data_IF_949248390201
#
_entry.id   IF_949248390201
#
_cell.length_a   1.000
_cell.length_b   1.000
_cell.length_c   1.000
_cell.angle_alpha   90.00
_cell.angle_beta   90.00
_cell.angle_gamma   90.00
#
_symmetry.space_group_name_H-M   'P 1'
#
loop_
_entity.id
_entity.type
_entity.pdbx_description
1 polymer ?
#
# COMPACT_ATOMS: atom_id res chain seq x y z
N UNK A 1 -7.33 -13.06 -10.42
CA UNK A 1 -7.43 -11.99 -11.87
C UNK A 1 -7.59 -10.36 -11.32
N UNK A 2 -6.49 -9.94 -11.93
CA UNK A 2 -6.45 -8.40 -12.02
C UNK A 2 -7.74 -7.90 -12.56
N UNK A 3 -8.54 -6.40 -11.78
CA UNK A 3 -9.35 -6.00 -12.27
C UNK A 3 -9.22 -5.18 -13.30
N UNK A 4 -10.17 -5.17 -14.52
CA UNK A 4 -9.92 -4.17 -15.59
C UNK A 4 -9.40 -2.70 -15.19
N UNK A 5 -8.47 -1.84 -15.68
CA UNK A 5 -8.44 -0.67 -15.48
C UNK A 5 -9.65 0.21 -15.62
N UNK A 6 -9.95 1.21 -15.25
CA UNK A 6 -10.82 2.07 -14.99
C UNK A 6 -10.88 2.96 -16.40
N UNK A 7 -11.75 3.06 -17.13
CA UNK A 7 -12.08 3.94 -18.47
C UNK A 7 -11.95 5.27 -18.05
N UNK A 8 -11.50 5.84 -17.17
CA UNK A 8 -11.56 7.62 -17.14
C UNK A 8 -11.60 7.61 -15.48
N UNK A 9 -10.87 8.61 -15.09
CA UNK A 9 -10.76 9.29 -13.78
C UNK A 9 -12.06 10.03 -13.59
N UNK A 10 -12.64 9.63 -12.71
CA UNK A 10 -14.09 10.25 -12.45
C UNK A 10 -13.74 11.52 -11.85
N UNK A 11 -14.64 12.83 -12.14
CA UNK A 11 -14.38 14.03 -11.87
C UNK A 11 -14.29 14.04 -9.94
N UNK A 12 -14.96 13.20 -9.17
CA UNK A 12 -14.74 13.17 -7.63
C UNK A 12 -13.40 12.82 -7.13
N UNK A 13 -12.54 12.07 -8.07
CA UNK A 13 -11.49 11.29 -7.76
C UNK A 13 -10.33 12.47 -7.62
N UNK A 14 -10.33 13.36 -9.16
CA UNK A 14 -9.97 14.51 -9.40
C UNK A 14 -9.80 15.05 -8.46
N UNK A 15 -10.96 15.49 -7.57
CA UNK A 15 -11.54 16.79 -6.65
C UNK A 15 -10.79 16.11 -5.12
N UNK A 16 -10.78 15.04 -4.98
CA UNK A 16 -9.72 14.64 -4.14
C UNK A 16 -8.27 14.56 -4.30
N UNK A 17 -7.88 14.68 -5.06
CA UNK A 17 -6.32 14.75 -5.44
C UNK A 17 -6.43 16.12 -5.58
N UNK A 18 -6.92 17.27 -5.57
CA UNK A 18 -7.03 18.85 -5.64
C UNK A 18 -7.64 19.24 -4.18
N UNK A 19 -7.79 18.35 -3.41
CA UNK A 19 -8.30 18.87 -2.21
C UNK A 19 -6.66 18.42 -1.29
N UNK A 20 -6.13 17.13 -1.66
CA UNK A 20 -4.31 17.28 -1.00
C UNK A 20 -3.10 17.98 -1.78
N UNK A 21 -4.04 18.94 -2.90
CA UNK A 21 -2.52 19.71 -3.50
C UNK A 21 -2.49 20.07 -4.39
N UNK A 22 -2.58 17.95 -5.21
CA UNK A 22 -2.42 17.95 -5.99
C UNK A 22 -2.83 18.84 -7.57
N UNK A 23 -2.03 19.65 -8.49
CA UNK A 23 -2.45 20.41 -9.32
C UNK A 23 -3.02 19.18 -10.47
N UNK A 24 -4.00 20.14 -11.26
CA UNK A 24 -4.75 19.18 -12.06
C UNK A 24 -4.09 18.24 -13.34
N UNK A 25 -2.54 18.73 -13.99
CA UNK A 25 -2.29 18.08 -14.63
C UNK A 25 -1.41 16.72 -14.19
N UNK A 26 -1.34 17.33 -12.86
CA UNK A 26 -0.58 15.81 -11.81
C UNK A 26 -1.44 15.00 -11.43
N UNK A 27 -2.60 15.09 -10.97
CA UNK A 27 -3.50 14.41 -10.67
C UNK A 27 -3.70 13.76 -12.33
N UNK A 28 -4.03 13.98 -13.50
CA UNK A 28 -4.35 12.79 -14.75
C UNK A 28 -3.27 12.47 -14.99
N UNK A 29 -2.06 12.42 -14.59
CA UNK A 29 -0.63 11.69 -14.79
C UNK A 29 -0.63 10.82 -13.54
N UNK A 30 -1.18 10.74 -12.47
CA UNK A 30 -1.08 10.06 -11.52
C UNK A 30 -1.56 8.82 -11.59
N UNK A 31 -2.95 9.44 -11.77
CA UNK A 31 -4.12 8.32 -12.35
C UNK A 31 -3.95 7.60 -14.04
N UNK A 32 -3.47 8.32 -15.08
CA UNK A 32 -2.67 7.51 -15.95
C UNK A 32 -1.61 6.72 -15.91
N UNK A 33 -0.66 6.84 -14.81
CA UNK A 33 0.18 6.18 -15.04
C UNK A 33 -0.04 4.95 -13.57
N UNK A 34 -0.78 4.85 -12.66
CA UNK A 34 -1.53 4.11 -11.78
C UNK A 34 -2.49 3.03 -12.39
N UNK A 35 -3.10 3.54 -13.84
CA UNK A 35 -4.30 2.56 -14.16
C UNK A 35 -3.91 2.21 -15.57
N UNK A 36 -2.84 2.92 -16.24
CA UNK A 36 -2.38 2.32 -18.21
C UNK A 36 -0.82 1.81 -17.76
N UNK A 37 -0.26 2.24 -17.17
CA UNK A 37 1.23 2.04 -17.26
C UNK A 37 1.41 1.24 -16.26
N UNK A 38 1.41 1.28 -14.98
CA UNK A 38 1.62 0.25 -13.97
C UNK A 38 0.14 -0.52 -13.48
N UNK A 39 -0.07 -1.72 -14.17
CA UNK A 39 -1.21 -2.59 -14.00
C UNK A 39 -1.63 -3.32 -12.47
N UNK A 40 0.17 -3.32 -12.03
CA UNK A 40 -0.01 -3.96 -10.79
C UNK A 40 1.41 -3.55 -10.40
N UNK A 41 0.76 -3.15 -8.80
CA UNK A 41 2.29 -2.38 -7.52
C UNK A 41 2.61 -3.53 -6.46
N UNK A 42 3.74 -3.89 -6.33
CA UNK A 42 4.07 -4.62 -5.02
C UNK A 42 5.01 -3.78 -4.30
N UNK A 43 4.82 -3.87 -3.07
CA UNK A 43 5.48 -3.15 -1.81
C UNK A 43 5.77 -4.44 -1.24
N UNK A 44 7.51 -4.36 -0.76
CA UNK A 44 8.08 -5.38 0.02
C UNK A 44 8.18 -4.61 1.13
N UNK A 45 7.30 -5.12 2.31
CA UNK A 45 8.05 -4.14 4.15
C UNK A 45 8.30 -4.73 5.03
N UNK A 46 9.79 -4.16 4.65
CA UNK A 46 10.69 -4.35 5.66
C UNK A 46 9.76 -4.68 6.98
N UNK A 47 9.31 -5.49 8.17
CA UNK A 47 9.65 -5.64 8.85
C UNK A 47 9.99 -6.58 9.96
N UNK A 48 11.82 -6.52 9.90
CA UNK A 48 12.86 -7.24 10.68
C UNK A 48 12.92 -6.34 11.63
N UNK A 49 13.88 -7.02 12.62
CA UNK A 49 13.97 -6.50 14.07
C UNK A 49 14.51 -4.63 13.97
N UNK A 50 15.39 -4.69 13.17
CA UNK A 50 16.28 -3.62 12.85
C UNK A 50 15.34 -2.23 12.65
N UNK A 51 14.03 -2.38 12.22
CA UNK A 51 12.77 -1.57 12.17
C UNK A 51 12.61 -0.67 13.33
N UNK A 52 12.77 -1.37 14.51
CA UNK A 52 12.83 -0.72 15.87
C UNK A 52 13.38 0.58 16.70
N UNK A 53 14.57 0.59 15.46
CA UNK A 53 15.76 1.61 15.23
C UNK A 53 15.14 3.12 15.24
N UNK A 54 15.19 3.75 16.36
CA UNK A 54 14.48 5.27 16.58
C UNK A 54 15.13 6.49 15.65
N UNK A 55 15.57 6.11 14.79
CA UNK A 55 16.12 7.15 13.65
C UNK A 55 15.66 7.13 12.04
N UNK A 56 14.59 6.93 12.65
CA UNK A 56 13.08 7.41 11.44
C UNK A 56 12.39 8.62 11.61
N UNK A 57 12.01 9.23 10.51
CA UNK A 57 11.63 10.36 10.53
C UNK A 57 10.26 10.59 10.27
N UNK A 58 9.43 11.27 10.63
CA UNK A 58 8.09 11.59 10.44
C UNK A 58 7.26 12.93 10.10
N UNK A 59 6.10 13.34 9.40
CA UNK A 59 5.45 14.72 9.55
C UNK A 59 4.73 14.19 10.37
N UNK A 60 4.85 15.71 11.17
CA UNK A 60 3.71 15.88 12.03
C UNK A 60 3.09 17.11 11.65
N UNK A 61 1.38 17.34 11.55
CA UNK A 61 0.95 18.58 11.76
C UNK A 61 1.04 19.34 12.83
N UNK A 62 1.30 20.45 13.46
CA UNK A 62 1.58 21.50 14.25
C UNK A 62 0.37 22.20 14.41
N UNK A 63 -0.20 22.78 15.83
CA UNK A 63 -0.93 23.64 16.14
C UNK A 63 -1.16 24.50 15.33
N UNK A 64 -0.55 25.03 14.36
CA UNK A 64 -0.89 26.16 13.35
C UNK A 64 -0.77 25.76 11.95
N UNK A 65 -2.13 26.24 10.65
CA UNK A 65 -2.61 25.82 10.09
C UNK A 65 -1.14 25.73 9.01
N UNK A 66 -1.21 25.33 8.52
CA UNK A 66 -0.32 24.75 7.11
C UNK A 66 1.57 24.63 7.99
N UNK A 67 1.47 24.26 8.96
CA UNK A 67 2.67 24.26 9.80
C UNK A 67 2.92 22.68 10.07
N UNK A 68 4.25 22.24 9.21
CA UNK A 68 4.26 20.87 9.07
C UNK A 68 5.36 20.58 9.94
N UNK A 69 5.73 19.91 11.44
CA UNK A 69 7.22 19.36 11.77
C UNK A 69 7.69 18.17 11.22
N UNK A 70 9.06 17.90 11.43
CA UNK A 70 9.71 16.41 11.13
C UNK A 70 9.87 16.04 12.49
N UNK A 71 9.37 14.97 13.13
CA UNK A 71 9.85 14.09 14.48
C UNK A 71 10.80 13.18 14.23
N UNK A 72 11.53 12.80 14.99
CA UNK A 72 11.95 11.72 15.07
C UNK A 72 11.27 10.33 15.46
N UNK A 73 10.76 9.26 14.84
CA UNK A 73 10.47 8.38 15.22
C UNK A 73 11.28 6.91 15.15
N UNK A 74 10.75 5.49 15.52
CA UNK A 74 10.89 3.98 14.90
C UNK A 74 11.33 4.45 13.56
N UNK A 75 11.86 3.52 12.84
CA UNK A 75 11.60 3.13 11.16
C UNK A 75 10.33 2.43 10.54
N UNK A 76 9.93 1.28 11.89
CA UNK A 76 8.62 0.94 11.60
C UNK A 76 7.49 1.84 11.19
N UNK A 77 7.19 3.09 12.40
CA UNK A 77 6.29 3.81 12.34
C UNK A 77 6.19 4.70 10.96
N UNK A 78 8.02 4.99 10.73
CA UNK A 78 7.48 5.84 9.42
C UNK A 78 7.44 5.05 8.16
N UNK A 79 8.07 3.63 8.07
CA UNK A 79 6.92 2.72 6.78
C UNK A 79 5.81 2.49 6.87
N UNK A 80 5.24 2.55 8.79
CA UNK A 80 3.45 2.33 8.50
C UNK A 80 3.52 3.64 8.06
N UNK A 81 2.71 4.55 8.39
CA UNK A 81 2.45 6.26 8.16
C UNK A 81 2.85 6.00 6.26
N UNK A 82 4.16 5.70 5.54
CA UNK A 82 4.08 5.59 4.18
C UNK A 82 3.32 4.24 3.37
N UNK A 83 3.11 3.12 4.15
CA UNK A 83 2.56 2.11 3.65
C UNK A 83 1.01 2.93 3.94
N UNK A 84 0.40 3.11 4.78
CA UNK A 84 -1.07 3.74 5.02
C UNK A 84 -1.44 4.79 3.86
N UNK A 85 -0.26 5.59 3.57
CA UNK A 85 -0.50 6.12 2.77
C UNK A 85 -0.37 6.12 1.14
N UNK A 86 -0.06 4.71 0.69
CA UNK A 86 0.04 4.43 -0.24
C UNK A 86 -1.34 3.65 -0.36
N UNK A 87 -1.94 2.61 0.18
CA UNK A 87 -2.79 2.72 0.31
C UNK A 87 -4.09 3.00 0.59
N UNK A 88 -4.05 4.18 0.66
CA UNK A 88 -5.18 4.90 0.45
C UNK A 88 -5.35 5.82 -1.10
N UNK A 89 -3.48 5.79 -1.38
CA UNK A 89 -3.81 6.32 -2.62
C UNK A 89 -4.45 5.54 -4.00
N UNK A 90 -3.82 4.05 -3.37
CA UNK A 90 -4.22 3.06 -4.51
C UNK A 90 -5.82 2.48 -3.63
N UNK A 91 -6.48 2.45 -2.72
CA UNK A 91 -8.05 2.89 -2.77
C UNK A 91 -8.76 3.92 -3.97
N UNK A 92 -8.19 5.41 -3.35
CA UNK A 92 -8.32 6.38 -4.14
C UNK A 92 -8.65 6.21 -5.73
N UNK A 93 -7.30 5.75 -6.19
CA UNK A 93 -7.26 5.73 -7.37
C UNK A 93 -7.95 4.57 -8.65
N UNK A 94 -8.06 3.49 -7.65
CA UNK A 94 -8.51 1.95 -7.81
C UNK A 94 -7.21 1.39 -8.57
N UNK A 95 -6.18 1.63 -8.00
CA UNK A 95 -4.94 1.23 -8.78
C UNK A 95 -4.56 -0.24 -8.00
N UNK A 96 -4.30 -1.26 -8.13
CA UNK A 96 -4.64 -2.80 -7.59
C UNK A 96 -2.83 -2.27 -6.90
N UNK A 97 -2.84 -2.58 -5.72
CA UNK A 97 -1.59 -2.82 -4.74
C UNK A 97 -1.62 -3.73 -4.38
N UNK A 98 -0.48 -4.72 -4.04
CA UNK A 98 -0.04 -5.78 -3.43
C UNK A 98 0.90 -5.32 -2.28
N UNK A 99 1.07 -5.73 -0.73
CA UNK A 99 1.96 -5.28 -0.03
C UNK A 99 2.40 -6.68 0.48
N UNK A 100 3.02 -7.02 1.04
CA UNK A 100 4.11 -8.14 1.24
C UNK A 100 4.77 -8.00 2.28
N UNK A 101 4.63 -8.16 3.50
CA UNK A 101 5.79 -8.01 4.50
C UNK A 101 6.88 -8.96 4.67
N UNK A 102 7.65 -9.03 5.41
CA UNK A 102 8.57 -9.87 5.11
C UNK A 102 8.97 -11.11 5.89
N UNK A 103 8.67 -10.81 7.39
CA UNK A 103 8.11 -11.65 8.10
C UNK A 103 6.87 -11.79 8.30
N UNK A 104 6.19 -12.98 8.81
CA UNK A 104 4.90 -12.75 8.84
C UNK A 104 4.64 -12.29 10.28
N UNK A 105 3.36 -11.15 10.35
CA UNK A 105 3.37 -10.46 11.52
C UNK A 105 2.52 -11.54 12.83
N UNK A 106 2.14 -12.46 12.65
CA UNK A 106 1.64 -13.49 13.68
C UNK A 106 0.44 -13.10 13.96
N UNK A 107 -0.34 -12.28 13.66
CA UNK A 107 -2.01 -11.53 13.74
C UNK A 107 -3.00 -12.12 13.09
N UNK A 108 -2.97 -13.74 13.28
CA UNK A 108 -3.72 -14.60 12.56
C UNK A 108 -4.18 -14.20 11.56
N UNK A 109 -5.22 -15.19 11.11
CA UNK A 109 -5.92 -14.84 9.79
C UNK A 109 -6.98 -13.85 10.28
N UNK A 110 -6.61 -12.39 10.52
CA UNK A 110 -7.74 -11.25 10.51
C UNK A 110 -8.20 -10.94 9.13
N UNK A 111 -9.53 -11.65 9.14
CA UNK A 111 -10.17 -11.15 8.11
C UNK A 111 -10.51 -12.56 7.01
N UNK A 112 -10.16 -13.68 7.55
CA UNK A 112 -10.57 -15.00 6.46
C UNK A 112 -11.87 -14.72 6.10
N UNK A 113 -12.48 -14.18 5.26
CA UNK A 113 -13.27 -14.56 4.25
C UNK A 113 -12.69 -15.45 3.36
N UNK A 114 -13.10 -16.07 2.71
CA UNK A 114 -12.09 -17.38 2.24
C UNK A 114 -12.04 -16.98 0.81
N UNK A 115 -10.53 -16.55 0.44
CA UNK A 115 -10.15 -16.13 -0.84
C UNK A 115 -9.40 -14.77 -0.46
N UNK A 116 -9.49 -13.76 0.62
CA UNK A 116 -8.74 -13.03 0.95
C UNK A 116 -7.11 -13.42 1.87
N UNK A 117 -5.86 -12.56 1.05
CA UNK A 117 -4.72 -12.45 1.12
C UNK A 117 -4.92 -12.86 2.93
N UNK A 118 -3.30 -13.23 3.28
CA UNK A 118 -3.01 -13.81 4.82
C UNK A 118 -2.35 -11.77 5.73
N UNK A 119 -2.22 -11.95 6.71
CA UNK A 119 -1.86 -11.10 7.30
C UNK A 119 -0.55 -10.31 6.70
N UNK A 120 0.44 -11.28 6.28
CA UNK A 120 1.35 -11.38 5.46
C UNK A 120 1.76 -10.86 3.86
N UNK A 121 0.69 -10.98 3.37
CA UNK A 121 0.53 -10.56 2.25
C UNK A 121 -1.45 -9.87 1.86
N UNK A 122 -1.51 -8.92 1.73
CA UNK A 122 -2.73 -8.10 1.49
C UNK A 122 -2.59 -6.82 0.41
N UNK A 123 -3.73 -6.78 -0.22
CA UNK A 123 -3.88 -5.90 -1.16
C UNK A 123 -4.97 -4.79 -1.22
N UNK A 124 -4.75 -3.89 -1.79
CA UNK A 124 -6.16 -2.72 -2.18
C UNK A 124 -6.15 -2.68 -3.42
N UNK A 125 -7.90 -2.43 -3.65
CA UNK A 125 -7.71 -2.38 -4.84
C UNK A 125 -7.97 -3.46 -5.66
N UNK A 126 -7.36 -4.81 -5.78
CA UNK A 126 -7.18 -5.80 -6.63
C UNK A 126 -8.39 -6.79 -6.69
N UNK A 127 -9.35 -6.29 -6.33
CA UNK A 127 -10.87 -6.93 -6.50
C UNK A 127 -10.92 -8.30 -5.83
N UNK A 128 -9.99 -8.66 -5.20
CA UNK A 128 -9.67 -10.14 -4.45
C UNK A 128 -10.92 -10.67 -3.49
N UNK A 129 -11.94 -11.64 -3.67
CA UNK A 129 -12.56 -12.09 -2.48
C UNK A 129 -13.78 -11.42 -3.05
N UNK A 130 -14.05 -10.19 -3.93
CA UNK A 130 -15.25 -9.53 -3.50
C UNK A 130 -14.94 -7.98 -2.63
N UNK A 131 -14.25 -7.84 -1.99
CA UNK A 131 -13.83 -6.77 -1.33
C UNK A 131 -14.27 -5.15 -2.08
N UNK A 132 -14.79 -4.78 -1.46
CA UNK A 132 -14.68 -2.77 -2.05
C UNK A 132 -12.82 -2.21 -1.88
N UNK A 133 -12.66 -1.65 -2.66
CA UNK A 133 -11.04 -0.79 -1.93
C UNK A 133 -11.18 -0.06 -0.63
N UNK A 134 -12.17 0.23 -0.03
CA UNK A 134 -12.57 0.60 1.13
C UNK A 134 -12.39 -0.47 2.13
N UNK A 135 -12.55 -1.18 2.01
CA UNK A 135 -12.55 -2.61 2.86
C UNK A 135 -11.33 -2.84 2.88
N UNK A 136 -10.87 -3.11 2.03
CA UNK A 136 -9.42 -3.36 1.67
C UNK A 136 -8.16 -2.43 2.42
N UNK A 137 -8.69 -1.04 2.19
CA UNK A 137 -7.96 -0.04 3.06
C UNK A 137 -7.91 -0.31 4.01
N UNK A 138 -9.24 -0.57 5.28
CA UNK A 138 -9.65 -0.56 6.50
C UNK A 138 -8.61 -1.93 7.15
N UNK A 139 -8.60 -3.07 6.10
CA UNK A 139 -7.79 -4.07 6.50
C UNK A 139 -6.59 -3.96 6.45
N UNK A 140 -6.18 -3.05 5.82
CA UNK A 140 -4.43 -3.22 5.65
C UNK A 140 -4.12 -2.15 7.03
N UNK A 141 -4.99 -1.36 6.82
CA UNK A 141 -4.54 -0.46 8.41
C UNK A 141 -4.28 -0.96 9.27
N UNK A 142 -5.41 -1.89 9.58
CA UNK A 142 -6.04 -2.71 11.00
C UNK A 142 -4.40 -3.73 11.11
N UNK A 143 -4.33 -4.69 9.65
CA UNK A 143 -2.65 -4.93 9.43
C UNK A 143 -1.79 -4.42 10.25
N UNK A 144 -1.20 -3.28 9.83
CA UNK A 144 -0.25 -2.45 9.30
C UNK A 144 -0.17 -1.83 11.43
N UNK A 145 -1.37 -1.43 11.48
CA UNK A 145 -1.33 -1.05 13.56
C UNK A 145 -0.90 -2.39 14.37
N UNK A 146 -1.40 -3.54 14.25
CA UNK A 146 -1.29 -4.93 14.61
C UNK A 146 0.03 -4.95 14.85
N UNK A 147 0.32 -5.37 13.53
CA UNK A 147 1.95 -5.74 12.98
C UNK A 147 3.15 -5.39 14.34
N UNK A 148 4.33 -5.77 14.03
CA UNK A 148 5.22 -5.57 14.91
C UNK A 148 6.66 -5.97 14.05
N UNK A 149 7.22 -4.83 14.34
CA UNK A 149 9.06 -5.58 14.04
C UNK A 149 9.32 -6.92 14.66
N UNK A 150 10.11 -8.06 13.94
CA UNK A 150 10.63 -9.20 14.64
C UNK A 150 11.27 -9.89 13.58
N UNK A 151 12.33 -10.55 13.56
CA UNK A 151 12.72 -11.68 12.72
C UNK A 151 13.78 -10.95 11.61
N UNK A 152 14.10 -11.52 10.82
CA UNK A 152 15.01 -11.09 9.95
C UNK A 152 14.51 -10.38 8.42
N UNK A 153 15.68 -10.35 7.80
CA UNK A 153 15.50 -9.63 6.43
C UNK A 153 15.82 -10.82 5.60
N UNK A 154 15.00 -11.39 4.98
CA UNK A 154 14.96 -12.69 4.07
C UNK A 154 14.50 -11.90 2.12
N UNK A 155 14.83 -10.97 2.16
CA UNK A 155 14.85 -9.92 1.02
C UNK A 155 14.90 -10.82 -0.27
N UNK A 156 16.29 -11.60 -0.07
CA UNK A 156 16.21 -12.30 -1.62
C UNK A 156 15.82 -13.11 -1.60
N UNK A 157 14.68 -14.41 -1.09
CA UNK A 157 13.68 -15.00 -1.11
C UNK A 157 12.51 -14.05 -1.73
N UNK A 158 11.93 -13.37 -0.70
CA UNK A 158 10.71 -12.68 -1.38
C UNK A 158 10.82 -11.82 -2.79
N UNK A 159 11.77 -11.18 -2.69
CA UNK A 159 12.31 -10.66 -4.50
C UNK A 159 11.94 -12.49 -5.58
N UNK A 160 12.35 -13.06 -5.61
CA UNK A 160 12.51 -14.25 -5.82
C UNK A 160 10.98 -14.49 -5.97
N UNK A 161 10.23 -14.89 -5.41
CA UNK A 161 8.99 -15.71 -5.37
C UNK A 161 8.33 -14.07 -6.29
N UNK A 162 8.39 -12.66 -5.72
CA UNK A 162 7.93 -11.58 -6.70
C UNK A 162 8.18 -12.04 -7.98
N UNK A 163 9.40 -12.19 -8.35
CA UNK A 163 9.37 -12.28 -10.02
C UNK A 163 8.36 -13.33 -10.24
N UNK A 164 8.73 -15.01 -9.76
CA UNK A 164 8.29 -15.80 -10.23
C UNK A 164 6.50 -15.16 -10.43
N UNK A 165 5.81 -14.33 -9.65
CA UNK A 165 4.40 -14.51 -9.76
C UNK A 165 4.40 -13.24 -10.68
N UNK A 166 5.19 -12.09 -11.09
CA UNK A 166 5.12 -11.59 -12.17
C UNK A 166 5.23 -12.53 -13.30
N UNK A 167 6.09 -13.37 -13.10
CA UNK A 167 6.48 -14.25 -14.63
C UNK A 167 5.21 -15.20 -15.53
N UNK A 168 4.37 -15.45 -14.15
CA UNK A 168 3.30 -15.96 -14.42
C UNK A 168 2.28 -15.05 -15.06
N UNK A 169 1.99 -13.70 -14.63
CA UNK A 169 1.24 -12.62 -14.97
C UNK A 169 1.85 -12.53 -15.95
N UNK A 170 2.74 -12.36 -16.87
CA UNK A 170 3.19 -11.66 -17.69
C UNK A 170 2.52 -11.29 -18.90
N UNK A 171 1.51 -11.86 -19.47
CA UNK A 171 0.79 -12.04 -20.20
C UNK A 171 -0.47 -10.88 -20.09
N UNK A 172 -0.90 -10.61 -18.74
CA UNK A 172 -1.74 -9.64 -18.50
C UNK A 172 -1.09 -8.42 -18.12
N UNK A 173 0.23 -8.40 -17.67
CA UNK A 173 1.15 -7.40 -17.29
C UNK A 173 1.80 -6.24 -18.54
N UNK A 174 1.35 -6.56 -20.11
CA UNK A 174 1.96 -6.05 -20.69
C UNK A 174 0.71 -4.93 -21.60
#
# INVERSE_FOLDING_TARGET
SLPPPPSSVSESQLSVLKQQGFPSGLSSALYESATVHFPLRIWVVDNSGSMRANDGSRFVETTRRNDVKVVRCTRWREIRETVEYHAEMAALLGAPTAFRMLNDPGIGNLGSVVGVGTAQKFSVACGDGGSTPEEDLRRAREIMHKSQPRGVTPLAFHIREIRDEVAAHADVLR
#
